data_IF_546022214697
#
_entry.id   IF_546022214697
#
_cell.length_a   1.000
_cell.length_b   1.000
_cell.length_c   1.000
_cell.angle_alpha   90.00
_cell.angle_beta   90.00
_cell.angle_gamma   90.00
#
_symmetry.space_group_name_H-M   'P 1'
#
loop_
_entity.id
_entity.type
_entity.pdbx_description
1 polymer ?
#
# COMPACT_ATOMS: atom_id res chain seq x y z
N UNK A 1 10.87 12.46 -9.60
CA UNK A 1 9.75 13.06 -9.42
C UNK A 1 8.75 12.31 -9.05
N UNK A 2 8.72 11.10 -7.87
CA UNK A 2 7.71 9.95 -7.42
C UNK A 2 6.72 9.88 -7.30
N UNK A 3 5.77 10.48 -7.61
CA UNK A 3 4.19 10.30 -7.74
C UNK A 3 3.40 10.67 -6.50
N UNK A 4 3.19 11.40 -5.79
CA UNK A 4 2.10 12.38 -5.29
C UNK A 4 0.83 11.86 -5.30
N UNK A 5 0.41 10.49 -5.53
CA UNK A 5 -0.71 9.73 -6.06
C UNK A 5 -1.13 8.84 -5.54
N UNK A 6 -2.32 8.66 -5.09
CA UNK A 6 -3.53 7.09 -4.86
C UNK A 6 -2.37 6.47 -5.88
N UNK A 7 -2.61 4.91 -5.26
CA UNK A 7 -1.83 3.30 -5.54
C UNK A 7 -2.39 3.38 -7.26
N UNK A 8 -1.98 3.23 -8.43
CA UNK A 8 -2.35 3.08 -9.49
C UNK A 8 -3.75 1.97 -9.55
N UNK A 9 -4.51 2.43 -10.48
CA UNK A 9 -5.44 1.79 -10.59
C UNK A 9 -5.86 0.73 -11.96
N UNK A 10 -6.86 -0.71 -11.46
CA UNK A 10 -6.35 -2.10 -12.33
C UNK A 10 -7.01 -1.61 -13.51
N UNK A 11 -8.30 -0.76 -13.33
CA UNK A 11 -9.11 -0.31 -14.16
C UNK A 11 -8.60 1.01 -15.03
N UNK A 12 -8.78 1.13 -16.29
CA UNK A 12 -8.75 2.38 -17.31
C UNK A 12 -9.75 3.05 -16.98
N UNK A 13 -9.84 4.29 -17.13
CA UNK A 13 -10.78 5.34 -16.75
C UNK A 13 -11.33 6.05 -15.23
N UNK A 14 -12.10 7.20 -15.76
CA UNK A 14 -12.86 7.31 -14.02
C UNK A 14 -12.61 6.48 -13.16
N UNK A 15 -12.36 6.58 -11.45
CA UNK A 15 -12.58 5.92 -10.27
C UNK A 15 -14.39 5.70 -10.34
N UNK A 16 -14.50 5.12 -9.69
CA UNK A 16 -16.21 4.57 -9.41
C UNK A 16 -16.02 4.76 -8.05
N UNK A 17 -17.76 5.42 -7.53
CA UNK A 17 -18.16 4.97 -6.19
C UNK A 17 -18.21 3.27 -5.53
N UNK A 18 -17.38 3.50 -4.81
CA UNK A 18 -16.66 1.96 -3.87
C UNK A 18 -17.40 2.18 -2.56
N UNK A 19 -17.17 1.38 -2.10
CA UNK A 19 -18.17 0.93 -0.17
C UNK A 19 -17.63 2.32 0.13
N UNK A 20 -18.59 2.47 1.12
CA UNK A 20 -18.22 2.72 2.58
C UNK A 20 -16.82 2.92 3.22
N UNK A 21 -15.92 3.38 3.51
CA UNK A 21 -14.44 3.60 4.26
C UNK A 21 -14.84 2.72 5.49
N UNK A 22 -15.87 3.35 6.22
CA UNK A 22 -15.75 2.42 7.61
C UNK A 22 -16.44 1.24 7.45
N UNK A 23 -16.89 0.50 6.59
CA UNK A 23 -17.15 -1.00 5.91
C UNK A 23 -15.93 -1.64 5.94
N UNK A 24 -15.02 -0.96 5.46
CA UNK A 24 -13.56 -1.24 4.86
C UNK A 24 -12.66 -1.83 6.58
N UNK A 25 -12.75 -0.99 7.14
CA UNK A 25 -12.10 -0.23 8.34
C UNK A 25 -12.66 -1.42 9.20
N UNK A 26 -13.59 -1.67 9.78
CA UNK A 26 -14.50 -2.51 10.77
C UNK A 26 -14.43 -4.11 9.95
N UNK A 27 -14.08 -4.22 8.62
CA UNK A 27 -13.63 -5.57 8.29
C UNK A 27 -12.19 -6.07 8.61
N UNK A 28 -11.29 -4.55 8.22
CA UNK A 28 -9.97 -5.26 8.95
C UNK A 28 -9.42 -5.25 10.51
N UNK A 29 -10.73 -4.52 11.10
CA UNK A 29 -10.32 -4.40 12.96
C UNK A 29 -11.11 -5.83 13.02
N UNK A 30 -11.77 -6.28 12.57
CA UNK A 30 -12.42 -7.92 12.45
C UNK A 30 -11.34 -8.80 12.24
N UNK A 31 -10.65 -8.75 11.05
CA UNK A 31 -9.51 -10.06 10.93
C UNK A 31 -9.77 -10.59 11.69
N UNK A 32 -9.10 -12.04 11.71
CA UNK A 32 -8.51 -12.79 12.79
C UNK A 32 -7.40 -13.15 13.06
N UNK A 33 -6.51 -13.40 13.90
CA UNK A 33 -4.91 -13.85 14.16
C UNK A 33 -4.58 -14.79 13.02
N UNK A 34 -5.31 -15.71 12.44
CA UNK A 34 -5.17 -16.53 11.28
C UNK A 34 -4.81 -16.04 10.11
N UNK A 35 -5.69 -15.03 9.73
CA UNK A 35 -5.27 -14.07 8.37
C UNK A 35 -3.83 -13.59 8.42
N UNK A 36 -3.27 -13.25 9.59
CA UNK A 36 -1.87 -13.13 9.88
C UNK A 36 -1.13 -14.14 9.99
N UNK A 37 -1.45 -15.28 10.31
CA UNK A 37 -0.27 -16.61 10.95
C UNK A 37 0.57 -16.58 9.40
N UNK A 38 2.05 -16.54 9.51
CA UNK A 38 3.16 -16.91 8.84
C UNK A 38 3.33 -18.91 7.87
N UNK A 39 2.45 -19.11 9.06
CA UNK A 39 2.23 -20.53 7.62
C UNK A 39 0.83 -20.83 6.58
N UNK A 40 0.20 -19.53 6.77
CA UNK A 40 -1.09 -19.41 5.49
C UNK A 40 -0.46 -19.41 4.77
N UNK A 41 -0.84 -20.50 3.72
CA UNK A 41 -0.63 -20.64 2.28
C UNK A 41 -1.51 -19.48 1.00
N UNK A 42 -0.93 -18.63 1.48
CA UNK A 42 -1.28 -17.37 0.83
C UNK A 42 -2.03 -17.31 -0.51
N UNK A 43 -1.34 -18.49 -1.83
CA UNK A 43 -1.21 -18.42 -3.29
C UNK A 43 -2.31 -19.59 -3.29
N UNK A 44 -2.78 -20.18 -2.06
CA UNK A 44 -3.99 -21.32 -2.20
C UNK A 44 -5.28 -20.03 -2.06
N UNK A 45 -5.22 -19.67 -1.01
CA UNK A 45 -6.51 -18.22 -0.16
C UNK A 45 -6.84 -17.57 -1.42
N UNK A 46 -5.55 -16.85 -2.40
CA UNK A 46 -5.87 -16.47 -3.62
C UNK A 46 -6.67 -16.93 -5.22
N UNK A 47 -5.99 -18.35 -5.04
CA UNK A 47 -6.79 -19.21 -5.73
C UNK A 47 -8.27 -19.56 -4.85
N UNK A 48 -8.33 -19.84 -4.04
CA UNK A 48 -10.09 -19.90 -3.11
C UNK A 48 -10.86 -18.43 -3.06
N UNK A 49 -10.24 -17.42 -3.37
CA UNK A 49 -11.21 -15.98 -3.11
C UNK A 49 -11.49 -16.29 -4.77
N UNK A 50 -10.40 -16.27 -5.66
CA UNK A 50 -11.29 -16.44 -7.13
C UNK A 50 -12.06 -17.17 -7.10
N UNK A 51 -11.91 -18.28 -6.98
CA UNK A 51 -13.31 -19.10 -7.25
C UNK A 51 -14.46 -18.81 -6.42
N UNK A 52 -14.51 -18.20 -5.37
CA UNK A 52 -15.23 -17.63 -4.41
C UNK A 52 -16.16 -16.91 -5.24
N UNK A 53 -15.59 -15.68 -6.00
CA UNK A 53 -15.98 -14.22 -6.60
C UNK A 53 -16.68 -14.36 -7.85
N UNK A 54 -16.02 -15.27 -8.50
CA UNK A 54 -17.21 -15.65 -9.57
C UNK A 54 -16.89 -17.01 -10.74
N UNK A 55 -16.39 -17.82 -9.53
CA UNK A 55 -16.10 -19.25 -10.34
C UNK A 55 -15.04 -19.23 -11.13
N UNK A 56 -13.93 -18.73 -10.97
CA UNK A 56 -12.73 -18.34 -11.84
C UNK A 56 -11.81 -19.44 -11.33
N UNK A 57 -11.15 -20.22 -11.90
CA UNK A 57 -9.92 -21.39 -11.64
C UNK A 57 -9.19 -20.65 -12.40
N UNK A 58 -8.44 -20.22 -11.34
CA UNK A 58 -6.55 -19.57 -11.84
C UNK A 58 -6.01 -19.95 -13.22
N UNK A 59 -5.84 -19.41 -13.94
CA UNK A 59 -4.67 -20.18 -15.37
C UNK A 59 -3.33 -20.71 -14.85
N UNK A 60 -2.70 -21.96 -15.28
CA UNK A 60 -0.97 -22.08 -14.94
C UNK A 60 0.14 -20.90 -14.62
N UNK A 61 -0.57 -20.30 -15.47
CA UNK A 61 0.93 -18.86 -15.65
C UNK A 61 0.73 -18.05 -14.31
N UNK A 62 -1.08 -17.76 -13.66
CA UNK A 62 -1.41 -16.68 -13.17
C UNK A 62 -0.86 -17.57 -11.66
N UNK A 63 -0.74 -18.85 -11.33
CA UNK A 63 -0.71 -19.34 -10.43
C UNK A 63 1.05 -19.63 -10.10
N UNK A 64 1.34 -19.63 -11.28
CA UNK A 64 3.01 -19.91 -10.94
C UNK A 64 3.63 -18.55 -10.76
N UNK A 65 2.93 -17.39 -11.27
CA UNK A 65 3.07 -16.52 -10.86
C UNK A 65 3.21 -15.61 -9.55
N UNK A 66 2.09 -16.20 -8.87
CA UNK A 66 1.87 -15.69 -7.50
C UNK A 66 2.42 -17.15 -6.69
N UNK A 67 3.17 -17.76 -6.45
CA UNK A 67 3.80 -18.72 -5.67
C UNK A 67 5.57 -18.15 -6.11
N UNK A 68 5.53 -17.67 -7.12
CA UNK A 68 7.21 -16.94 -7.53
C UNK A 68 6.86 -15.69 -6.24
N UNK A 69 5.84 -14.94 -6.55
CA UNK A 69 5.93 -13.73 -5.74
C UNK A 69 5.47 -14.01 -4.50
N UNK A 70 5.10 -14.95 -4.19
CA UNK A 70 3.90 -15.23 -2.37
C UNK A 70 4.28 -16.43 -2.28
N UNK A 71 4.91 -17.30 -3.12
CA UNK A 71 5.18 -18.59 -2.44
C UNK A 71 5.68 -18.60 -1.02
N UNK A 72 6.09 -19.83 -0.39
CA UNK A 72 6.40 -20.16 0.95
C UNK A 72 7.75 -19.59 1.02
N UNK A 73 8.23 -18.65 2.08
CA UNK A 73 9.25 -18.36 3.05
C UNK A 73 9.85 -19.94 3.59
N UNK A 74 10.92 -19.63 3.46
CA UNK A 74 11.46 -20.78 4.10
C UNK A 74 11.42 -20.08 5.72
N UNK A 75 11.52 -20.94 6.35
CA UNK A 75 11.12 -20.99 7.64
C UNK A 75 12.34 -20.37 8.94
N UNK A 76 13.28 -19.78 8.12
CA UNK A 76 14.08 -18.64 8.56
C UNK A 76 14.37 -17.38 8.26
N UNK A 77 13.65 -16.99 7.54
CA UNK A 77 13.10 -15.54 7.46
C UNK A 77 13.14 -14.59 8.41
N UNK A 78 13.81 -13.97 8.64
CA UNK A 78 13.48 -12.95 10.04
C UNK A 78 12.24 -11.84 9.61
N UNK A 79 11.51 -11.65 10.51
CA UNK A 79 10.11 -11.07 11.24
C UNK A 79 10.32 -9.41 10.02
N UNK A 80 11.59 -8.75 9.77
CA UNK A 80 11.78 -7.55 9.25
C UNK A 80 11.95 -7.91 7.36
N UNK A 81 11.57 -9.65 6.64
CA UNK A 81 11.81 -9.44 5.68
C UNK A 81 10.19 -9.21 5.02
N UNK A 82 10.15 -8.19 3.71
CA UNK A 82 9.49 -7.52 2.71
C UNK A 82 8.08 -8.82 2.54
N UNK A 83 8.87 -10.02 2.22
CA UNK A 83 8.00 -10.84 1.81
C UNK A 83 7.23 -11.07 2.77
N UNK A 84 7.30 -11.31 4.05
CA UNK A 84 6.35 -11.91 5.59
C UNK A 84 5.33 -10.69 5.28
N UNK A 85 5.73 -9.33 4.91
CA UNK A 85 4.87 -8.33 4.98
C UNK A 85 4.02 -8.52 3.72
N UNK A 86 4.27 -8.43 2.80
CA UNK A 86 3.57 -8.99 1.41
C UNK A 86 2.66 -9.91 1.48
N UNK A 87 3.09 -11.20 2.42
CA UNK A 87 1.96 -12.49 1.92
C UNK A 87 0.96 -12.35 3.24
N UNK A 88 1.43 -11.61 4.63
CA UNK A 88 0.22 -11.02 5.18
C UNK A 88 -0.74 -9.30 4.62
N UNK A 89 -0.31 -8.76 3.93
CA UNK A 89 -0.96 -8.02 3.36
C UNK A 89 -1.93 -8.19 1.41
N UNK A 90 -1.46 -9.60 1.61
CA UNK A 90 -1.98 -10.02 0.35
C UNK A 90 -3.08 -11.37 1.11
N UNK A 91 -2.99 -11.33 2.35
CA UNK A 91 -4.03 -12.16 2.94
C UNK A 91 -5.00 -11.42 3.63
N UNK A 92 -4.67 -10.04 3.75
CA UNK A 92 -5.88 -8.85 4.14
C UNK A 92 -6.46 -8.71 2.85
N UNK A 93 -5.80 -8.50 1.65
CA UNK A 93 -6.39 -8.18 0.76
C UNK A 93 -7.42 -9.42 -0.07
N UNK A 94 -7.15 -10.51 0.12
CA UNK A 94 -7.59 -11.59 -0.27
C UNK A 94 -9.29 -11.72 1.27
N UNK A 95 -8.96 -11.40 2.52
CA UNK A 95 -10.09 -10.75 3.26
C UNK A 95 -11.27 -10.47 3.51
N UNK A 96 -10.49 -8.86 2.61
CA UNK A 96 -11.52 -7.93 2.02
C UNK A 96 -12.17 -8.34 0.77
N UNK A 97 -11.84 -8.63 0.20
CA UNK A 97 -12.01 -9.04 -1.25
C UNK A 97 -13.70 -10.02 -1.25
N UNK A 98 -12.95 -11.42 -0.62
CA UNK A 98 -14.20 -12.52 0.03
C UNK A 98 -15.10 -11.58 0.91
N UNK A 99 -15.50 -10.59 1.33
CA UNK A 99 -16.64 -10.03 2.02
C UNK A 99 -17.57 -9.93 0.82
N UNK A 100 -19.01 -10.20 1.13
CA UNK A 100 -20.36 -9.75 0.25
C UNK A 100 -20.49 -8.46 0.34
N UNK A 101 -19.96 -7.36 1.41
CA UNK A 101 -20.16 -6.23 1.64
C UNK A 101 -19.59 -5.55 0.65
N UNK A 102 -18.13 -6.39 -0.07
CA UNK A 102 -17.54 -5.34 -0.72
C UNK A 102 -17.42 -6.19 -2.02
N UNK A 103 -17.51 -6.88 -2.06
CA UNK A 103 -17.74 -8.10 -3.41
C UNK A 103 -18.22 -7.76 -4.38
N UNK A 104 -20.02 -7.36 -3.71
CA UNK A 104 -21.13 -7.36 -4.37
C UNK A 104 -21.63 -5.71 -4.32
N UNK A 105 -20.55 -5.18 -4.42
CA UNK A 105 -20.73 -3.38 -4.14
C UNK A 105 -21.24 -3.30 -5.28
N UNK A 106 -22.31 -2.43 -6.18
CA UNK A 106 -22.38 -1.83 -7.19
C UNK A 106 -21.07 -0.95 -8.08
N UNK A 107 -20.65 -0.41 -7.33
CA UNK A 107 -19.06 0.05 -7.96
C UNK A 107 -17.83 -1.13 -7.81
N UNK A 108 -17.97 -1.87 -7.06
CA UNK A 108 -17.04 -3.43 -7.31
C UNK A 108 -17.64 -4.04 -9.10
N UNK A 109 -18.58 -4.45 -8.62
CA UNK A 109 -18.94 -5.16 -10.10
C UNK A 109 -18.91 -4.62 -11.42
N UNK A 110 -19.25 -3.24 -10.83
CA UNK A 110 -18.59 -2.46 -11.86
C UNK A 110 -16.93 -2.64 -12.42
N UNK A 111 -16.00 -1.75 -11.75
CA UNK A 111 -15.28 -1.97 -12.17
C UNK A 111 -14.58 -3.43 -12.34
N UNK A 112 -15.11 -4.62 -11.89
CA UNK A 112 -14.19 -6.09 -12.12
C UNK A 112 -15.20 -6.07 -13.63
N UNK A 113 -16.40 -5.56 -13.85
CA UNK A 113 -16.27 -5.77 -15.46
C UNK A 113 -15.89 -5.38 -16.33
N UNK A 114 -15.15 -4.15 -15.89
CA UNK A 114 -13.95 -3.40 -16.70
C UNK A 114 -12.97 -4.10 -16.59
N UNK A 115 -12.33 -5.08 -15.93
CA UNK A 115 -11.27 -5.55 -15.47
C UNK A 115 -11.55 -6.88 -16.59
N UNK A 116 -12.80 -7.34 -16.67
CA UNK A 116 -13.05 -8.84 -17.54
C UNK A 116 -13.32 -9.74 -16.50
N UNK A 117 -13.73 -9.33 -15.79
CA UNK A 117 -14.17 -10.40 -14.55
C UNK A 117 -13.54 -9.53 -12.62
N UNK A 118 -14.33 -10.36 -11.71
CA UNK A 118 -13.99 -10.19 -10.60
C UNK A 118 -13.09 -11.04 -10.10
N UNK A 119 -11.89 -12.42 -10.41
CA UNK A 119 -11.28 -12.74 -9.98
C UNK A 119 -10.23 -11.93 -10.77
N UNK A 120 -10.44 -11.59 -12.18
CA UNK A 120 -9.45 -10.73 -12.71
C UNK A 120 -8.97 -9.36 -12.46
N UNK A 121 -9.98 -8.74 -11.73
CA UNK A 121 -9.99 -7.27 -10.97
C UNK A 121 -9.24 -7.85 -9.85
N UNK A 122 -9.56 -8.42 -8.88
CA UNK A 122 -9.08 -9.06 -7.24
C UNK A 122 -7.59 -9.54 -7.40
N UNK A 123 -7.02 -10.01 -8.76
CA UNK A 123 -5.89 -10.63 -9.12
C UNK A 123 -5.00 -9.38 -9.31
N UNK A 124 -5.50 -8.27 -10.36
CA UNK A 124 -5.07 -7.03 -9.82
C UNK A 124 -4.53 -6.24 -9.22
N UNK A 125 -5.87 -5.86 -8.11
CA UNK A 125 -5.43 -5.17 -6.82
C UNK A 125 -4.38 -6.25 -5.93
N UNK A 126 -4.65 -7.44 -6.07
CA UNK A 126 -3.43 -8.22 -5.54
C UNK A 126 -1.91 -8.07 -5.87
N UNK A 127 -2.31 -7.98 -7.89
CA UNK A 127 -0.92 -7.68 -7.81
C UNK A 127 0.29 -5.94 -7.23
N UNK A 128 -1.00 -5.23 -6.69
CA UNK A 128 -0.32 -3.57 -6.50
C UNK A 128 -0.50 -3.53 -5.58
N UNK A 129 -1.70 -3.56 -4.30
CA UNK A 129 -1.49 -3.38 -2.91
C UNK A 129 -0.35 -4.06 -2.00
N UNK A 130 -0.04 -5.38 -2.02
CA UNK A 130 1.03 -5.75 -1.40
C UNK A 130 2.23 -5.15 -1.43
N UNK A 131 2.75 -4.96 -2.81
CA UNK A 131 3.85 -4.20 -3.45
C UNK A 131 3.73 -3.01 -2.81
N UNK A 132 3.06 -1.81 -3.07
CA UNK A 132 3.03 -0.71 -2.54
C UNK A 132 3.19 -0.40 -0.89
N UNK A 133 2.89 -1.62 -0.12
CA UNK A 133 2.76 -1.26 1.37
C UNK A 133 3.75 -1.77 1.92
N UNK A 134 4.61 -3.24 1.51
CA UNK A 134 5.41 -3.81 1.79
C UNK A 134 6.50 -2.93 2.84
N UNK A 135 6.75 -3.71 3.85
CA UNK A 135 7.89 -2.71 5.08
C UNK A 135 7.36 -1.45 5.38
N UNK A 136 6.29 -1.16 5.13
CA UNK A 136 5.42 0.17 5.86
C UNK A 136 5.57 -0.02 7.24
N UNK A 137 4.66 -0.83 7.58
CA UNK A 137 4.35 -0.89 8.83
C UNK A 137 4.51 -2.43 9.09
N UNK A 138 4.76 -2.95 10.42
CA UNK A 138 4.45 -4.11 10.94
C UNK A 138 3.67 -4.96 10.31
N UNK A 139 3.46 -6.05 10.47
CA UNK A 139 2.33 -6.77 9.42
C UNK A 139 1.03 -6.87 10.88
N UNK A 140 1.01 -6.91 12.10
CA UNK A 140 0.17 -6.49 13.06
C UNK A 140 -0.44 -5.24 13.34
N UNK A 141 0.45 -3.96 12.84
CA UNK A 141 0.08 -2.76 12.82
C UNK A 141 -1.37 -2.67 11.73
N UNK A 142 -1.30 -3.36 10.28
CA UNK A 142 -2.06 -3.19 9.91
C UNK A 142 -3.78 -3.48 9.82
N UNK A 143 -3.84 -3.75 10.87
CA UNK A 143 -5.21 -4.66 11.52
C UNK A 143 -5.03 -3.68 12.94
N UNK A 144 -4.46 -3.79 13.95
CA UNK A 144 -3.73 -3.45 15.31
C UNK A 144 -4.42 -1.61 15.08
N UNK A 145 -3.67 -0.81 14.35
CA UNK A 145 -3.84 0.76 14.11
C UNK A 145 -4.75 1.11 13.49
N UNK A 146 -5.67 2.24 13.54
CA UNK A 146 -6.38 3.03 12.56
C UNK A 146 -5.65 3.26 11.53
N UNK A 147 -4.85 3.92 11.68
CA UNK A 147 -4.38 4.53 10.57
C UNK A 147 -3.66 3.00 9.19
N UNK A 148 -3.28 2.63 9.95
CA UNK A 148 -2.19 1.59 8.75
C UNK A 148 -4.47 0.51 8.76
N UNK A 149 -5.32 0.49 9.31
CA UNK A 149 -6.41 0.08 8.43
C UNK A 149 -6.92 1.11 7.55
N UNK A 150 -6.63 2.51 7.71
CA UNK A 150 -7.29 2.94 6.97
C UNK A 150 -6.48 3.68 5.50
N UNK A 151 -5.29 3.28 5.84
CA UNK A 151 -3.88 3.33 4.96
C UNK A 151 -4.30 1.94 3.98
N UNK A 152 -4.68 0.98 4.49
CA UNK A 152 -4.47 -0.35 3.72
C UNK A 152 -5.77 -0.15 2.75
N UNK A 153 -7.04 0.05 3.49
CA UNK A 153 -8.48 0.12 2.72
C UNK A 153 -8.38 1.11 2.09
N UNK A 154 -7.74 2.17 1.93
CA UNK A 154 -7.52 3.37 0.68
C UNK A 154 -7.13 2.39 -0.29
N UNK A 155 -5.76 2.18 -0.34
CA UNK A 155 -5.08 1.70 -1.39
C UNK A 155 -5.55 0.39 -2.51
N UNK A 156 -6.38 -0.40 -1.07
CA UNK A 156 -7.15 -1.40 -1.79
C UNK A 156 -8.28 -0.96 -2.81
N UNK A 157 -8.80 0.44 -2.69
CA UNK A 157 -10.10 0.82 -3.11
C UNK A 157 -9.51 1.56 -4.62
N UNK A 158 -8.31 2.81 -3.95
CA UNK A 158 -7.46 2.89 -5.36
C UNK A 158 -7.19 2.13 -6.23
N UNK A 159 -6.38 1.31 -5.95
CA UNK A 159 -5.98 -0.07 -6.82
C UNK A 159 -7.03 -0.82 -7.34
N UNK A 160 -8.39 -0.75 -6.87
CA UNK A 160 -9.37 -1.37 -7.33
C UNK A 160 -10.34 -0.48 -8.65
N UNK A 161 -9.87 0.79 -8.39
CA UNK A 161 -10.51 1.80 -9.28
C UNK A 161 -11.13 2.54 -8.95
N UNK A 162 -11.39 2.58 -7.12
CA UNK A 162 -12.45 3.19 -6.81
C UNK A 162 -12.20 4.09 -5.77
N UNK A 163 -13.26 4.97 -5.42
CA UNK A 163 -13.33 5.69 -4.30
C UNK A 163 -14.32 5.29 -3.57
N UNK A 164 -14.09 5.82 -2.14
CA UNK A 164 -14.51 5.42 -0.83
C UNK A 164 -16.27 6.16 -0.79
N UNK A 165 -17.29 5.44 -0.56
CA UNK A 165 -18.93 6.41 -0.84
C UNK A 165 -18.83 7.78 -0.26
N UNK A 166 -19.15 8.56 -0.98
CA UNK A 166 -18.88 9.81 -0.24
C UNK A 166 -17.93 11.22 -0.46
N UNK A 167 -16.75 10.70 -1.50
CA UNK A 167 -15.45 11.03 -1.58
C UNK A 167 -15.29 11.60 -3.11
N UNK A 168 -15.06 12.20 -3.49
CA UNK A 168 -14.26 12.56 -4.95
C UNK A 168 -12.98 12.32 -5.11
N UNK A 169 -12.41 12.59 -6.22
CA UNK A 169 -10.97 12.30 -6.83
C UNK A 169 -10.04 13.57 -5.86
N UNK A 170 -10.32 14.47 -5.44
CA UNK A 170 -9.68 15.52 -4.84
C UNK A 170 -9.80 15.67 -3.42
N UNK A 171 -11.12 15.24 -2.55
CA UNK A 171 -10.90 14.65 -1.31
C UNK A 171 -10.60 13.19 -1.15
N UNK A 172 -10.21 12.01 -1.68
CA UNK A 172 -9.68 10.79 -1.51
C UNK A 172 -8.54 11.35 -1.61
N UNK A 173 -7.56 12.26 -2.53
CA UNK A 173 -6.09 12.46 -2.82
C UNK A 173 -5.88 12.70 -1.19
N UNK A 174 -6.58 14.17 -1.24
CA UNK A 174 -5.90 14.62 0.22
C UNK A 174 -6.17 13.65 1.19
N UNK A 175 -6.92 13.42 1.85
CA UNK A 175 -7.25 11.92 2.91
C UNK A 175 -5.85 11.31 2.85
N UNK A 176 -5.52 10.89 1.07
CA UNK A 176 -4.43 9.71 1.36
C UNK A 176 -3.73 10.44 1.58
N UNK A 177 -3.12 11.49 1.13
CA UNK A 177 -1.70 11.87 1.93
C UNK A 177 -2.05 12.32 3.50
N UNK A 178 -2.60 11.93 3.97
CA UNK A 178 -2.70 12.26 5.75
C UNK A 178 -2.32 11.32 6.06
N UNK A 179 -2.70 9.57 5.24
CA UNK A 179 -2.18 8.41 5.96
C UNK A 179 -1.40 7.50 5.48
N UNK A 180 -0.69 8.32 4.55
CA UNK A 180 0.63 7.71 3.39
C UNK A 180 1.57 7.89 4.06
N UNK A 181 1.82 6.12 4.65
CA UNK A 181 3.04 6.05 5.30
C UNK A 181 4.30 6.34 4.65
N UNK A 182 4.42 5.92 2.62
CA UNK A 182 5.16 6.20 1.67
C UNK A 182 5.60 7.79 1.85
N UNK A 183 4.44 8.58 1.90
CA UNK A 183 4.28 10.10 1.43
C UNK A 183 5.21 10.38 2.85
N UNK A 184 4.67 10.21 4.32
CA UNK A 184 5.33 10.25 5.43
C UNK A 184 6.95 10.10 5.59
N UNK A 185 7.16 9.04 5.07
CA UNK A 185 8.75 8.47 4.68
C UNK A 185 9.57 9.61 3.47
N UNK A 186 8.81 9.65 2.45
CA UNK A 186 9.54 10.09 1.15
C UNK A 186 9.77 12.22 2.44
N UNK A 187 8.69 12.57 2.74
CA UNK A 187 8.69 13.77 3.37
C UNK A 187 9.93 14.03 4.13
N UNK A 188 9.74 12.92 5.66
CA UNK A 188 11.16 13.11 6.37
C UNK A 188 12.76 12.47 5.84
N UNK A 189 12.20 12.09 4.71
CA UNK A 189 13.93 11.72 4.02
C UNK A 189 14.19 13.41 3.30
N UNK A 190 13.07 14.03 2.82
CA UNK A 190 13.47 15.11 1.96
C UNK A 190 13.61 16.46 2.80
N UNK A 191 12.77 16.16 4.10
CA UNK A 191 13.66 17.40 5.56
C UNK A 191 15.24 17.19 5.75
N UNK A 192 15.43 15.85 6.09
CA UNK A 192 16.58 15.49 6.37
C UNK A 192 18.11 15.78 5.36
N UNK A 193 17.36 16.00 4.13
CA UNK A 193 18.07 16.04 3.05
C UNK A 193 18.55 18.01 3.26
N UNK A 194 17.77 18.81 3.57
CA UNK A 194 17.81 19.99 3.43
C UNK A 194 18.52 20.46 4.62
N UNK A 195 18.02 20.06 5.88
CA UNK A 195 18.48 20.33 6.95
C UNK A 195 20.35 19.65 6.31
N UNK A 196 20.82 18.61 5.87
CA UNK A 196 21.93 18.39 6.15
C UNK A 196 22.60 19.54 4.91
N UNK A 197 21.91 19.99 3.87
CA UNK A 197 22.60 21.21 2.75
C UNK A 197 22.99 22.39 3.46
N UNK A 198 21.83 22.57 4.38
CA UNK A 198 21.81 23.82 5.52
C UNK A 198 23.00 23.93 6.51
N UNK A 199 23.53 23.10 7.10
CA UNK A 199 24.57 22.77 7.84
C UNK A 199 25.54 22.87 7.15
N UNK A 200 25.56 22.15 5.95
CA UNK A 200 26.83 22.35 4.52
C UNK A 200 26.94 23.78 4.65
N UNK A 201 26.58 24.55 4.10
CA UNK A 201 26.34 25.83 3.65
C UNK A 201 26.63 26.89 4.71
N UNK A 202 25.93 26.05 6.24
CA UNK A 202 26.75 27.14 7.35
C UNK A 202 28.09 27.05 7.66
N UNK A 203 28.80 25.93 7.46
CA UNK A 203 29.71 25.30 7.78
C UNK A 203 30.64 26.19 6.44
N UNK A 204 30.11 26.09 5.74
CA UNK A 204 31.31 26.92 4.01
C UNK A 204 31.34 28.18 4.67
N UNK A 205 30.00 28.82 5.34
CA UNK A 205 30.13 30.05 5.19
C UNK A 205 31.10 30.86 6.65
N UNK A 206 31.03 29.98 7.93
CA UNK A 206 31.76 29.85 8.96
C UNK A 206 32.71 30.25 8.55
N UNK A 207 33.96 29.66 7.74
CA UNK A 207 35.13 29.04 7.02
C UNK A 207 35.63 30.20 6.73
N UNK A 208 34.76 30.74 5.74
CA UNK A 208 35.07 31.63 5.05
C UNK A 208 35.52 32.97 5.52
N UNK A 209 34.40 33.42 6.79
CA UNK A 209 34.75 34.29 7.60
C UNK A 209 36.17 34.25 8.47
N UNK A 210 35.76 33.02 8.78
CA UNK A 210 37.53 32.59 9.46
C UNK A 210 38.43 33.31 8.85
N UNK A 211 38.63 32.94 7.35
CA UNK A 211 39.60 33.50 6.92
C UNK A 211 39.87 34.97 6.37
N UNK A 212 38.24 35.48 6.05
CA UNK A 212 38.54 36.95 5.93
C UNK A 212 38.89 37.68 7.45
N UNK A 213 38.70 37.29 8.55
CA UNK A 213 39.23 38.17 9.62
C UNK A 213 40.40 37.38 9.80
N UNK A 214 41.50 36.38 9.77
CA UNK A 214 42.41 35.94 10.05
C UNK A 214 43.28 37.38 8.82
N UNK A 215 42.86 37.42 7.75
CA UNK A 215 43.52 37.95 6.75
C UNK A 215 43.66 39.20 7.04
N UNK A 216 42.49 40.05 7.44
CA UNK A 216 42.38 41.38 8.00
C UNK A 216 43.42 41.74 9.30
N UNK A 217 43.46 40.46 10.09
CA UNK A 217 44.11 40.88 11.03
C UNK A 217 46.27 40.69 10.69
N UNK A 218 46.13 39.82 9.63
CA UNK A 218 47.27 39.43 9.05
C UNK A 218 48.15 40.77 7.88
N UNK A 219 47.08 42.24 7.99
CA UNK A 219 47.59 42.89 7.36
C UNK A 219 48.07 44.27 7.98
N UNK A 220 47.76 43.86 9.33
CA UNK A 220 48.42 44.99 10.57
C UNK A 220 49.49 44.83 11.16
#
# INVERSE_FOLDING_TARGET
MTSNRLPPSVIEGPSLTGPELAVLLHLLAAATSDVLDPGLHVPALVADVALLLDGSVLQRPTLEALDEDLGPSDSTTAPADPRVSRLALAALVCWLAADPQVHRHPGVVAAAGRAGGAAAWFVGVLAQVPRALAGLRPSAAWVGDAEGREELARAFLASGGLLPAGEDDELASDRWFAVSSVHQRHLVAALAQEQRQAEELARRLAEQRAKEAAAQYANY
#
